data_IF_232207441712
#
_entry.id   IF_232207441712
#
_cell.length_a   1.000
_cell.length_b   1.000
_cell.length_c   1.000
_cell.angle_alpha   90.00
_cell.angle_beta   90.00
_cell.angle_gamma   90.00
#
_symmetry.space_group_name_H-M   'P 1'
#
loop_
_entity.id
_entity.type
_entity.pdbx_description
1 polymer ?
#
# COMPACT_ATOMS: atom_id res chain seq x y z
N UNK A 1 -18.76 25.07 5.61
CA UNK A 1 -18.02 24.46 4.40
C UNK A 1 -16.63 24.41 3.80
N UNK A 2 -15.68 25.15 4.73
CA UNK A 2 -14.25 25.05 4.01
C UNK A 2 -13.55 24.73 5.27
N UNK A 3 -14.06 23.69 5.90
CA UNK A 3 -12.86 23.10 6.81
C UNK A 3 -13.23 21.59 7.27
N UNK A 4 -13.62 20.52 5.96
CA UNK A 4 -13.68 19.23 6.06
C UNK A 4 -12.63 18.27 4.82
N UNK A 5 -11.70 19.53 4.56
CA UNK A 5 -10.74 18.92 3.29
C UNK A 5 -9.67 18.96 3.79
N UNK A 6 -9.27 18.85 5.19
CA UNK A 6 -7.99 19.11 5.77
C UNK A 6 -7.86 17.94 6.45
N UNK A 7 -7.98 16.44 6.46
CA UNK A 7 -7.79 15.54 6.74
C UNK A 7 -7.87 14.00 5.60
N UNK A 8 -6.50 14.65 4.81
CA UNK A 8 -6.22 13.45 4.08
C UNK A 8 -3.71 13.64 3.48
N UNK A 9 -4.25 14.42 4.55
CA UNK A 9 -2.45 14.92 4.40
C UNK A 9 -1.54 15.77 5.43
N UNK A 10 -1.19 14.20 6.17
CA UNK A 10 -0.25 14.49 6.95
C UNK A 10 0.91 13.82 6.30
N UNK A 11 2.21 13.73 5.68
CA UNK A 11 3.01 13.44 5.40
C UNK A 11 4.03 13.09 6.46
N UNK A 12 4.26 11.76 6.77
CA UNK A 12 4.77 11.23 7.89
C UNK A 12 6.10 11.24 7.29
N UNK A 13 7.15 12.10 8.04
CA UNK A 13 8.50 11.86 8.47
C UNK A 13 9.23 11.07 9.46
N UNK A 14 9.43 10.07 9.45
CA UNK A 14 9.37 8.54 10.37
C UNK A 14 11.25 9.33 10.53
N UNK A 15 11.60 10.29 11.53
CA UNK A 15 12.84 10.41 11.94
C UNK A 15 13.26 8.63 12.51
N UNK A 16 14.61 8.28 11.92
CA UNK A 16 15.31 7.06 12.54
C UNK A 16 16.42 7.71 13.57
N UNK A 17 16.03 8.13 14.74
CA UNK A 17 16.92 8.18 15.29
C UNK A 17 16.96 8.95 17.03
N UNK A 18 16.40 8.26 18.14
CA UNK A 18 16.58 8.70 19.41
C UNK A 18 16.01 8.15 20.30
N UNK A 19 17.17 7.31 21.09
CA UNK A 19 16.73 6.84 22.31
C UNK A 19 16.09 7.11 23.06
N UNK A 20 14.49 7.09 23.53
CA UNK A 20 14.34 7.20 25.34
C UNK A 20 13.07 5.84 25.47
N UNK A 21 13.73 5.74 27.04
CA UNK A 21 13.11 4.04 27.08
C UNK A 21 11.61 4.65 27.50
N UNK A 22 10.47 3.85 26.79
CA UNK A 22 9.31 3.14 26.78
C UNK A 22 9.39 1.67 25.98
N UNK A 23 8.89 0.67 26.38
CA UNK A 23 8.70 -0.09 25.33
C UNK A 23 7.68 -0.65 25.02
N UNK A 24 7.46 0.65 23.84
CA UNK A 24 6.17 0.69 22.91
C UNK A 24 6.87 1.00 21.55
N UNK A 25 5.94 -0.65 20.98
CA UNK A 25 6.54 -0.99 19.79
C UNK A 25 5.87 0.28 18.74
N UNK A 26 6.83 1.67 18.47
CA UNK A 26 5.91 2.13 17.40
C UNK A 26 5.74 1.56 15.98
N UNK A 27 6.36 0.46 15.61
CA UNK A 27 5.99 -0.10 14.34
C UNK A 27 5.14 -0.87 14.58
N UNK A 28 3.92 -0.91 15.62
CA UNK A 28 3.14 -2.08 15.63
C UNK A 28 1.83 -1.56 14.68
N UNK A 29 1.15 -1.94 14.14
CA UNK A 29 -0.04 -2.16 12.91
C UNK A 29 -1.18 -2.52 13.52
N UNK A 30 -2.15 -2.09 12.77
CA UNK A 30 -3.88 -2.64 13.56
C UNK A 30 -4.44 -2.17 12.45
N UNK A 31 -5.84 -2.80 11.93
CA UNK A 31 -7.08 -3.12 10.53
C UNK A 31 -8.03 -2.40 11.79
N UNK A 32 -9.09 -1.53 11.83
CA UNK A 32 -9.58 -1.15 12.90
C UNK A 32 -11.03 -0.49 11.80
N UNK A 33 -12.21 -0.82 12.14
CA UNK A 33 -13.49 -0.32 12.03
C UNK A 33 -14.11 0.14 13.48
N UNK A 34 -14.69 1.41 12.95
CA UNK A 34 -15.23 2.21 13.63
C UNK A 34 -16.65 2.78 13.27
N UNK A 35 -17.19 2.73 14.66
CA UNK A 35 -18.80 3.39 14.85
C UNK A 35 -18.69 4.55 15.20
N UNK A 36 -19.07 5.37 14.87
CA UNK A 36 -19.32 7.31 15.55
C UNK A 36 -20.72 7.09 15.24
N UNK A 37 -21.27 7.26 16.61
CA UNK A 37 -22.23 7.89 17.35
C UNK A 37 -22.52 9.04 17.63
N UNK A 38 -23.33 10.46 16.92
CA UNK A 38 -23.41 11.72 18.13
C UNK A 38 -24.09 11.33 19.09
N UNK A 39 -23.54 12.47 20.32
CA UNK A 39 -23.94 12.42 21.22
C UNK A 39 -25.63 12.88 21.13
N UNK A 40 -25.77 13.72 19.54
CA UNK A 40 -27.08 14.68 19.76
C UNK A 40 -28.22 13.81 18.67
N UNK A 41 -27.82 12.76 18.10
CA UNK A 41 -28.90 12.34 16.58
C UNK A 41 -29.98 11.25 17.20
N UNK A 42 -30.30 10.88 18.63
CA UNK A 42 -31.13 10.02 18.66
C UNK A 42 -31.50 10.48 20.61
N UNK A 43 -32.83 10.37 20.56
CA UNK A 43 -33.10 10.07 21.82
C UNK A 43 -33.68 8.76 22.14
N UNK A 44 -33.05 7.71 22.91
CA UNK A 44 -32.23 8.25 24.32
C UNK A 44 -30.40 7.69 24.27
N UNK A 45 -30.25 7.63 23.39
CA UNK A 45 -28.90 7.97 22.74
C UNK A 45 -27.87 8.53 23.28
N UNK A 46 -27.88 9.17 24.41
CA UNK A 46 -27.66 10.35 25.19
C UNK A 46 -26.74 10.13 26.26
N UNK A 47 -27.08 8.99 26.61
CA UNK A 47 -26.05 8.56 27.48
C UNK A 47 -25.03 6.86 27.43
N UNK A 48 -24.11 7.38 28.03
CA UNK A 48 -23.20 6.46 27.64
C UNK A 48 -23.62 5.08 27.87
N UNK A 49 -24.57 4.84 28.85
CA UNK A 49 -25.78 3.37 29.49
C UNK A 49 -25.96 2.79 28.03
N UNK A 50 -26.57 3.84 27.35
CA UNK A 50 -27.12 2.91 26.10
C UNK A 50 -26.17 2.86 24.96
N UNK A 51 -25.23 3.62 24.61
CA UNK A 51 -23.93 2.84 23.86
C UNK A 51 -23.35 2.06 24.49
N UNK A 52 -23.34 1.79 26.28
CA UNK A 52 -22.15 0.60 26.51
C UNK A 52 -23.47 -0.74 26.33
N UNK A 53 -25.06 -0.38 26.36
CA UNK A 53 -26.09 -1.71 25.76
C UNK A 53 -25.58 -1.92 24.36
N UNK A 54 -25.51 -1.09 23.48
CA UNK A 54 -24.85 -1.29 21.61
C UNK A 54 -23.91 -2.50 21.95
N UNK A 55 -22.52 -1.66 22.80
CA UNK A 55 -21.44 -2.18 22.90
C UNK A 55 -21.69 -3.93 23.40
N UNK A 56 -22.17 -4.00 24.28
CA UNK A 56 -22.48 -5.32 24.82
C UNK A 56 -23.20 -5.84 23.84
N UNK A 57 -24.30 -5.57 23.12
CA UNK A 57 -25.55 -6.23 22.24
C UNK A 57 -24.76 -6.96 21.20
N UNK A 58 -23.22 -6.31 20.68
CA UNK A 58 -22.02 -6.45 19.67
C UNK A 58 -21.68 -7.37 19.86
N UNK A 59 -20.85 -7.04 21.32
CA UNK A 59 -20.05 -8.64 21.66
C UNK A 59 -20.51 -10.06 22.43
N UNK A 60 -21.67 -9.60 22.58
CA UNK A 60 -22.56 -11.06 22.76
C UNK A 60 -23.39 -11.24 21.39
N UNK A 61 -23.15 -10.94 20.19
CA UNK A 61 -23.64 -11.27 18.92
C UNK A 61 -25.28 -11.17 18.52
N UNK A 62 -25.40 -10.39 19.48
CA UNK A 62 -27.05 -10.08 19.72
C UNK A 62 -27.37 -9.30 18.11
N UNK A 63 -26.67 -8.27 17.61
CA UNK A 63 -26.29 -7.51 16.51
C UNK A 63 -24.86 -7.95 16.09
N UNK A 64 -24.70 -7.40 14.96
CA UNK A 64 -23.25 -7.35 14.24
C UNK A 64 -22.77 -5.79 14.84
N UNK A 65 -21.26 -5.89 14.16
CA UNK A 65 -21.09 -4.42 14.35
C UNK A 65 -21.16 -3.76 12.87
N UNK A 66 -21.56 -4.39 11.79
CA UNK A 66 -21.85 -3.71 10.45
C UNK A 66 -23.45 -3.23 10.95
N UNK A 67 -24.33 -4.34 11.29
CA UNK A 67 -25.46 -3.74 11.55
C UNK A 67 -25.94 -2.53 12.11
N UNK A 68 -24.87 -2.06 13.15
CA UNK A 68 -25.05 -1.28 14.18
C UNK A 68 -24.38 -0.32 13.64
N UNK A 69 -23.25 -0.42 12.42
CA UNK A 69 -22.65 0.99 11.69
C UNK A 69 -23.73 1.35 10.52
N UNK A 70 -24.48 0.53 10.01
CA UNK A 70 -25.64 0.95 8.93
C UNK A 70 -26.60 1.48 10.07
N UNK A 71 -27.19 1.19 11.16
CA UNK A 71 -28.16 1.35 12.14
C UNK A 71 -27.84 3.29 12.41
N UNK A 72 -26.60 3.39 12.72
CA UNK A 72 -26.24 4.56 13.91
C UNK A 72 -24.83 4.84 13.44
N UNK A 73 -24.11 5.03 12.42
CA UNK A 73 -23.07 5.78 11.97
C UNK A 73 -23.58 6.56 11.30
N UNK A 74 -22.83 7.81 12.18
CA UNK A 74 -23.11 9.15 12.05
C UNK A 74 -22.50 9.69 10.07
N UNK A 75 -21.70 9.17 9.99
CA UNK A 75 -20.65 10.00 8.76
C UNK A 75 -21.09 8.61 7.60
N UNK A 76 -21.45 9.06 6.65
CA UNK A 76 -22.33 8.56 5.40
C UNK A 76 -20.71 7.34 4.90
N UNK A 77 -19.54 7.88 4.68
CA UNK A 77 -18.17 7.36 4.37
C UNK A 77 -18.11 6.46 4.70
N UNK A 78 -18.43 5.89 6.43
CA UNK A 78 -17.98 5.10 7.22
C UNK A 78 -19.24 4.37 7.34
N UNK A 79 -19.83 4.95 6.85
CA UNK A 79 -21.33 3.40 6.57
C UNK A 79 -21.00 2.75 5.70
N UNK A 80 -20.77 3.29 4.40
CA UNK A 80 -20.76 2.68 3.00
C UNK A 80 -19.64 1.78 3.34
N UNK A 81 -18.78 2.04 4.13
CA UNK A 81 -16.82 1.42 4.33
C UNK A 81 -17.42 0.05 5.27
N UNK A 82 -18.68 -0.15 6.07
CA UNK A 82 -19.16 -0.93 6.92
C UNK A 82 -17.79 -0.43 8.15
N UNK A 83 -18.16 0.81 8.19
CA UNK A 83 -16.65 0.98 9.71
C UNK A 83 -15.55 1.02 9.16
N UNK A 84 -14.67 0.69 8.36
CA UNK A 84 -13.83 0.51 8.16
C UNK A 84 -12.77 1.86 7.91
N UNK A 85 -12.15 2.16 8.66
CA UNK A 85 -10.91 3.42 8.82
C UNK A 85 -9.64 3.29 8.86
N UNK A 86 -9.34 1.90 7.74
CA UNK A 86 -7.93 1.77 7.95
C UNK A 86 -6.64 1.31 8.69
N UNK A 87 -5.48 0.48 7.65
CA UNK A 87 -4.99 0.28 8.56
C UNK A 87 -4.29 1.81 9.51
N UNK A 88 -3.79 1.37 10.78
CA UNK A 88 -3.77 2.64 11.48
C UNK A 88 -2.55 2.31 12.00
N UNK A 89 -1.53 3.52 12.91
CA UNK A 89 0.13 3.03 13.09
C UNK A 89 -0.11 3.84 14.23
N UNK A 90 0.51 3.11 15.98
CA UNK A 90 0.78 3.66 16.91
C UNK A 90 1.39 4.72 16.98
N UNK A 91 0.53 5.78 17.98
CA UNK A 91 1.39 7.47 17.55
C UNK A 91 0.66 8.02 16.82
N UNK A 92 -0.46 7.32 15.72
CA UNK A 92 -0.54 8.26 14.50
C UNK A 92 -1.93 7.93 14.34
N UNK A 93 -3.06 7.53 15.37
CA UNK A 93 -4.50 7.17 15.56
C UNK A 93 -5.32 8.38 14.75
N UNK A 94 -6.15 8.07 13.67
CA UNK A 94 -6.92 9.14 13.18
C UNK A 94 -8.14 9.81 13.89
N UNK A 95 -8.58 9.07 15.28
CA UNK A 95 -9.04 9.38 16.22
C UNK A 95 -8.14 10.11 17.06
N UNK A 96 -8.61 11.49 17.79
CA UNK A 96 -8.10 12.16 19.23
C UNK A 96 -8.15 10.83 20.65
N UNK A 97 -7.28 9.97 20.29
CA UNK A 97 -7.53 9.05 21.66
C UNK A 97 -6.34 9.67 22.58
N UNK A 98 -6.15 9.17 24.07
CA UNK A 98 -4.98 8.87 24.69
C UNK A 98 -4.08 8.10 24.56
N UNK A 99 -3.09 8.24 24.56
CA UNK A 99 -2.06 7.07 24.53
C UNK A 99 -2.47 5.82 25.51
N UNK A 100 -3.16 5.40 26.21
CA UNK A 100 -4.09 4.81 27.29
C UNK A 100 -4.89 4.28 26.63
N UNK A 101 -5.75 5.04 25.83
CA UNK A 101 -7.03 4.40 25.02
C UNK A 101 -6.16 3.52 23.68
N UNK A 102 -5.14 4.44 23.22
CA UNK A 102 -4.78 3.44 21.89
C UNK A 102 -3.62 2.51 22.05
N UNK A 103 -3.07 2.61 23.55
CA UNK A 103 -2.53 1.09 23.61
C UNK A 103 -3.43 0.48 23.96
N UNK A 104 -4.78 0.50 25.04
CA UNK A 104 -5.88 -0.67 24.48
C UNK A 104 -6.21 -1.29 23.67
N UNK A 105 -6.28 -0.09 21.86
CA UNK A 105 -6.87 -0.65 20.66
C UNK A 105 -5.87 -1.22 19.94
N UNK A 106 -4.57 -1.21 20.38
CA UNK A 106 -3.97 -2.01 19.74
C UNK A 106 -3.12 -3.45 20.08
N UNK A 107 -3.72 -3.36 21.67
CA UNK A 107 -3.61 -4.36 22.53
C UNK A 107 -4.97 -5.67 22.11
N UNK A 108 -6.03 -4.91 21.33
CA UNK A 108 -7.24 -6.24 20.50
C UNK A 108 -7.08 -7.31 19.96
N UNK A 109 -7.33 -8.30 20.14
CA UNK A 109 -6.94 -9.39 18.91
C UNK A 109 -8.40 -8.95 18.00
N UNK A 110 -8.39 -9.65 16.97
CA UNK A 110 -8.95 -9.53 15.75
C UNK A 110 -10.52 -9.91 16.04
N UNK A 111 -11.48 -9.28 15.44
CA UNK A 111 -12.71 -9.24 15.81
C UNK A 111 -12.94 -8.70 17.43
N UNK A 112 -12.18 -8.28 18.28
CA UNK A 112 -12.58 -7.33 19.43
C UNK A 112 -12.93 -6.39 19.63
N UNK A 113 -13.99 -6.15 20.35
CA UNK A 113 -14.66 -5.12 20.31
C UNK A 113 -13.99 -3.53 21.98
N UNK A 114 -13.90 -2.90 21.00
CA UNK A 114 -12.94 -1.89 22.52
C UNK A 114 -14.12 -1.46 23.17
N UNK A 115 -13.17 -1.01 24.51
CA UNK A 115 -14.39 0.09 25.24
C UNK A 115 -15.00 1.37 24.61
N UNK A 116 -15.90 1.83 24.89
CA UNK A 116 -15.94 3.09 24.75
C UNK A 116 -15.08 4.23 24.86
N UNK A 117 -14.66 4.97 23.60
CA UNK A 117 -14.06 5.84 23.63
C UNK A 117 -15.22 7.41 23.75
N UNK A 118 -14.66 7.78 25.01
CA UNK A 118 -15.98 9.15 24.43
C UNK A 118 -14.84 10.51 23.76
N UNK A 119 -15.66 11.07 22.93
CA UNK A 119 -14.96 12.35 22.25
C UNK A 119 -15.64 13.54 22.42
N UNK A 120 -15.18 14.80 22.26
CA UNK A 120 -15.87 15.53 22.37
C UNK A 120 -17.20 16.22 22.06
N UNK A 121 -17.81 15.65 21.08
CA UNK A 121 -19.15 15.24 20.02
C UNK A 121 -19.92 14.18 19.94
N UNK A 122 -19.46 13.25 20.14
CA UNK A 122 -19.50 11.38 19.60
C UNK A 122 -19.06 10.93 21.10
N UNK A 123 -19.61 9.30 20.30
CA UNK A 123 -18.87 8.50 21.18
C UNK A 123 -18.44 7.31 20.05
N UNK A 124 -17.17 6.67 20.44
CA UNK A 124 -16.57 5.65 19.43
C UNK A 124 -16.29 4.36 20.07
N UNK A 125 -17.03 3.18 19.48
CA UNK A 125 -16.74 2.06 19.20
C UNK A 125 -15.84 1.47 18.38
N UNK A 126 -14.52 0.61 18.37
CA UNK A 126 -14.09 0.16 17.21
C UNK A 126 -13.96 -1.33 17.43
N UNK A 127 -14.09 -1.63 16.62
CA UNK A 127 -13.55 -3.27 16.03
C UNK A 127 -12.54 -2.80 15.41
N UNK A 128 -11.46 -4.13 15.99
CA UNK A 128 -9.50 -4.57 15.54
C UNK A 128 -10.51 -5.49 14.40
N UNK A 129 -9.71 -5.44 13.16
CA UNK A 129 -10.13 -6.60 12.29
C UNK A 129 -8.88 -6.87 11.90
N UNK A 130 -9.00 -7.78 10.85
CA UNK A 130 -7.97 -9.07 10.53
C UNK A 130 -7.03 -8.63 9.37
N UNK A 131 -5.43 -8.44 9.93
CA UNK A 131 -4.56 -8.34 8.96
C UNK A 131 -4.12 -9.65 8.56
N UNK A 132 -4.48 -10.49 7.07
CA UNK A 132 -3.31 -11.79 6.61
C UNK A 132 -1.75 -11.03 6.69
N UNK A 133 -1.55 -11.21 7.59
CA UNK A 133 0.01 -10.52 7.92
C UNK A 133 1.06 -11.28 6.54
N UNK A 134 0.61 -12.30 6.44
CA UNK A 134 1.65 -13.08 5.49
C UNK A 134 0.97 -12.86 4.30
N UNK A 135 0.30 -12.13 3.54
CA UNK A 135 -0.57 -11.86 2.44
C UNK A 135 -0.34 -10.27 2.05
N UNK A 136 0.50 -9.41 1.08
CA UNK A 136 0.83 -8.47 0.23
C UNK A 136 -0.57 -8.28 -0.77
N UNK A 137 -0.95 -7.40 -1.11
CA UNK A 137 -2.30 -6.80 -1.84
C UNK A 137 -1.51 -6.10 -3.21
N UNK A 138 -1.48 -6.51 -4.63
CA UNK A 138 -1.92 -5.23 -4.92
C UNK A 138 -3.05 -5.05 -5.72
N UNK A 139 -3.24 -3.98 -5.87
CA UNK A 139 -4.73 -3.14 -7.07
C UNK A 139 -4.16 -2.91 -8.23
N UNK A 140 -5.17 -2.54 -8.46
CA UNK A 140 -5.52 -1.64 -9.92
C UNK A 140 -6.93 -0.96 -10.13
N UNK A 141 -7.18 -0.25 -9.68
CA UNK A 141 -8.58 0.51 -10.19
C UNK A 141 -8.36 1.55 -11.01
N UNK A 142 -9.34 1.18 -12.20
CA UNK A 142 -9.63 2.31 -13.51
C UNK A 142 -11.11 2.64 -13.45
N UNK A 143 -11.43 3.97 -12.95
CA UNK A 143 -12.71 4.54 -13.02
C UNK A 143 -13.52 5.39 -14.39
N UNK A 144 -14.67 5.32 -14.24
CA UNK A 144 -15.08 5.84 -15.41
C UNK A 144 -15.97 7.21 -15.06
N UNK A 145 -16.08 8.20 -16.22
CA UNK A 145 -16.83 9.28 -15.75
C UNK A 145 -18.23 9.24 -15.10
N UNK A 146 -18.43 9.68 -13.53
CA UNK A 146 -20.03 9.75 -12.85
C UNK A 146 -19.59 8.12 -11.74
N UNK A 147 -18.43 7.56 -11.81
CA UNK A 147 -18.25 6.80 -10.96
C UNK A 147 -17.99 7.50 -9.72
N UNK A 148 -18.42 6.65 -8.44
CA UNK A 148 -17.77 7.44 -6.90
C UNK A 148 -16.59 8.01 -6.42
N UNK A 149 -16.47 9.30 -6.65
CA UNK A 149 -14.55 9.43 -5.90
C UNK A 149 -13.50 9.16 -7.73
N UNK A 150 -14.23 9.28 -8.54
CA UNK A 150 -13.60 9.53 -9.65
C UNK A 150 -13.01 10.70 -10.02
N UNK A 151 -11.29 10.80 -10.38
CA UNK A 151 -10.88 11.93 -10.77
C UNK A 151 -11.58 12.29 -11.92
N UNK A 152 -11.88 14.24 -11.65
CA UNK A 152 -12.19 15.10 -12.85
C UNK A 152 -11.69 15.13 -13.96
N UNK A 153 -10.41 14.67 -14.33
CA UNK A 153 -9.70 14.46 -15.20
C UNK A 153 -10.30 13.14 -15.71
N UNK A 154 -10.62 12.32 -15.29
CA UNK A 154 -11.23 11.06 -16.10
C UNK A 154 -12.40 11.48 -17.03
N UNK A 155 -12.34 11.43 -17.97
CA UNK A 155 -14.00 11.58 -19.25
C UNK A 155 -14.04 10.19 -19.84
N UNK A 156 -14.05 9.40 -20.10
CA UNK A 156 -14.27 8.06 -20.67
C UNK A 156 -15.09 7.23 -19.44
N UNK A 157 -16.37 6.42 -20.99
CA UNK A 157 -17.33 5.59 -20.70
C UNK A 157 -17.04 4.41 -19.66
N UNK A 158 -18.51 3.73 -19.33
CA UNK A 158 -17.87 3.21 -18.45
C UNK A 158 -17.92 1.46 -19.11
N UNK A 159 -17.97 1.57 -20.51
CA UNK A 159 -17.72 0.95 -21.56
C UNK A 159 -15.97 0.94 -21.98
N UNK A 160 -15.67 2.13 -21.74
CA UNK A 160 -14.14 2.82 -22.16
C UNK A 160 -13.35 2.01 -21.36
N UNK A 161 -13.94 2.19 -20.28
CA UNK A 161 -13.29 1.64 -18.89
C UNK A 161 -13.06 0.24 -18.25
N UNK A 162 -13.92 -0.70 -18.84
CA UNK A 162 -13.99 -1.98 -19.37
C UNK A 162 -12.92 -2.22 -20.05
N UNK A 163 -12.60 -1.71 -21.24
CA UNK A 163 -12.03 -1.63 -22.49
C UNK A 163 -10.85 -1.86 -21.82
N UNK A 164 -10.34 -0.65 -21.03
CA UNK A 164 -8.66 -0.64 -20.05
C UNK A 164 -8.88 -1.41 -19.53
N UNK A 165 -9.57 -2.29 -18.62
CA UNK A 165 -9.36 -3.13 -17.59
C UNK A 165 -8.87 -4.20 -18.51
N UNK A 166 -9.59 -4.91 -19.03
CA UNK A 166 -9.53 -5.81 -19.97
C UNK A 166 -7.87 -5.71 -21.00
N UNK A 167 -7.03 -4.49 -21.03
CA UNK A 167 -6.24 -4.39 -21.71
C UNK A 167 -5.16 -4.48 -20.48
N UNK A 168 -5.23 -3.88 -19.31
CA UNK A 168 -4.45 -4.08 -17.90
C UNK A 168 -4.89 -5.57 -18.11
N UNK A 169 -5.55 -6.51 -17.94
CA UNK A 169 -5.43 -7.79 -17.37
C UNK A 169 -4.50 -8.73 -18.29
N UNK A 170 -5.18 -8.17 -19.24
CA UNK A 170 -4.21 -8.73 -21.00
C UNK A 170 -2.53 -8.52 -20.57
N UNK A 171 -2.01 -7.42 -20.37
CA UNK A 171 -0.39 -6.97 -20.14
C UNK A 171 -0.35 -7.67 -19.05
N UNK A 172 -1.01 -7.45 -17.97
CA UNK A 172 -0.54 -8.03 -16.73
C UNK A 172 -0.76 -10.04 -17.01
N UNK A 173 -1.07 -10.66 -17.30
CA UNK A 173 -1.42 -12.16 -17.79
C UNK A 173 0.01 -11.98 -19.10
N UNK A 174 0.06 -11.22 -19.69
CA UNK A 174 1.65 -11.54 -20.68
C UNK A 174 2.75 -11.39 -20.40
N UNK A 175 2.88 -10.84 -18.65
CA UNK A 175 3.83 -10.62 -17.53
C UNK A 175 4.24 -9.72 -17.63
N UNK A 176 3.93 -8.36 -17.77
CA UNK A 176 4.72 -7.01 -17.64
C UNK A 176 4.38 -6.76 -16.35
N UNK A 177 5.48 -6.12 -15.76
CA UNK A 177 5.30 -5.58 -14.33
C UNK A 177 4.49 -5.10 -13.74
N UNK A 178 3.58 -4.97 -12.86
CA UNK A 178 2.32 -4.82 -12.16
C UNK A 178 2.60 -3.29 -11.95
N UNK A 179 3.51 -3.05 -11.64
CA UNK A 179 3.97 -1.55 -11.52
C UNK A 179 3.37 0.00 -12.55
N UNK A 180 4.36 -1.21 -14.03
CA UNK A 180 3.84 0.00 -14.94
C UNK A 180 2.71 -0.20 -15.31
N UNK A 181 2.08 -1.45 -15.36
CA UNK A 181 0.23 -1.93 -15.68
C UNK A 181 -0.43 -0.90 -14.36
N UNK A 182 -0.30 -0.87 -13.37
CA UNK A 182 -0.80 0.49 -12.23
C UNK A 182 -0.45 1.81 -12.60
N UNK A 183 0.69 2.03 -12.87
CA UNK A 183 0.96 3.27 -13.54
C UNK A 183 0.19 3.73 -14.81
N UNK A 184 0.26 2.54 -15.29
CA UNK A 184 -0.14 3.60 -17.23
C UNK A 184 -1.83 3.36 -16.91
N UNK A 185 -2.36 2.57 -16.37
CA UNK A 185 -3.64 2.26 -16.29
C UNK A 185 -4.75 2.71 -15.18
N UNK A 186 -4.26 2.66 -13.81
CA UNK A 186 -4.80 2.86 -12.47
C UNK A 186 -4.92 4.32 -12.14
N UNK A 187 -6.38 4.41 -11.37
CA UNK A 187 -6.89 5.48 -10.87
C UNK A 187 -6.81 5.58 -9.72
N UNK A 188 -5.87 4.65 -8.67
CA UNK A 188 -6.02 4.08 -7.16
C UNK A 188 -4.55 5.55 -7.01
N UNK A 189 -4.90 5.76 -5.65
CA UNK A 189 -3.62 6.83 -5.02
C UNK A 189 -2.61 5.80 -4.89
N UNK A 190 -2.82 4.27 -4.75
CA UNK A 190 -1.44 3.47 -5.01
C UNK A 190 -0.78 3.45 -6.48
N UNK A 191 -1.44 3.59 -7.30
CA UNK A 191 -0.84 4.05 -9.20
C UNK A 191 0.57 4.36 -8.90
N UNK A 192 0.91 5.56 -8.20
CA UNK A 192 1.85 6.13 -8.00
C UNK A 192 3.32 5.57 -7.58
N UNK A 193 2.84 4.14 -6.72
CA UNK A 193 3.76 3.23 -5.87
C UNK A 193 3.15 1.38 -6.83
N UNK A 194 2.98 2.11 -7.80
CA UNK A 194 3.06 0.33 -8.20
C UNK A 194 2.09 -0.70 -8.21
N UNK A 195 0.68 0.46 -7.54
CA UNK A 195 -0.83 -0.45 -7.41
C UNK A 195 -0.57 -0.85 -5.96
N UNK A 196 0.50 -1.07 -4.99
CA UNK A 196 0.49 -1.55 -3.97
C UNK A 196 -0.42 -1.03 -2.61
N UNK A 197 -0.96 -2.10 -1.90
CA UNK A 197 -1.71 -1.39 -0.94
C UNK A 197 -1.34 -2.03 0.15
N UNK A 198 -0.23 -2.66 0.35
CA UNK A 198 0.16 -3.34 1.50
C UNK A 198 -0.71 -4.22 1.90
N UNK A 199 -0.65 -4.83 2.98
CA UNK A 199 -1.53 -6.12 3.68
C UNK A 199 -2.59 -6.18 3.18
N UNK A 200 -3.01 -7.53 3.02
CA UNK A 200 -4.20 -7.93 2.84
C UNK A 200 -5.35 -7.11 4.05
N UNK A 201 -6.24 -6.70 3.84
CA UNK A 201 -7.34 -6.50 4.79
C UNK A 201 -8.21 -6.74 4.50
N UNK A 202 -9.19 -8.42 4.93
CA UNK A 202 -10.02 -8.44 4.21
C UNK A 202 -11.42 -7.42 4.06
N UNK A 203 -11.62 -6.81 5.06
CA UNK A 203 -12.27 -5.21 5.42
C UNK A 203 -12.23 -4.35 4.58
N UNK A 204 -10.83 -4.01 4.15
CA UNK A 204 -10.28 -2.85 2.55
C UNK A 204 -10.77 -3.68 1.45
N UNK A 205 -12.06 -4.94 1.30
CA UNK A 205 -12.27 -4.71 0.19
C UNK A 205 -13.53 -4.65 0.19
N UNK A 206 -13.85 -4.01 -1.20
CA UNK A 206 -16.07 -4.00 -1.25
C UNK A 206 -16.22 -5.80 -0.99
N UNK A 207 -17.60 -5.65 -0.25
CA UNK A 207 -17.96 -7.23 0.38
C UNK A 207 -17.93 -7.97 -1.19
N UNK A 208 -18.58 -7.66 -2.03
CA UNK A 208 -18.95 -8.45 -3.41
C UNK A 208 -17.02 -8.96 -4.11
N UNK A 209 -16.11 -7.88 -3.35
CA UNK A 209 -14.88 -8.94 -3.95
C UNK A 209 -14.25 -9.40 -2.97
N UNK A 210 -14.55 -9.66 -1.77
CA UNK A 210 -14.04 -10.71 -1.16
C UNK A 210 -13.87 -12.28 -1.20
N UNK A 211 -15.20 -12.96 -1.59
CA UNK A 211 -14.76 -14.00 -1.93
C UNK A 211 -13.73 -14.29 -3.21
N UNK A 212 -13.79 -13.50 -3.79
CA UNK A 212 -12.69 -13.74 -5.40
C UNK A 212 -11.34 -13.31 -5.21
N UNK A 213 -11.17 -12.22 -3.87
CA UNK A 213 -9.56 -11.75 -3.89
C UNK A 213 -8.75 -12.89 -2.69
N UNK A 214 -9.87 -13.16 -1.39
CA UNK A 214 -9.18 -13.90 -0.42
C UNK A 214 -9.06 -15.63 -0.81
N UNK A 215 -9.66 -16.02 -2.36
CA UNK A 215 -9.45 -17.29 -2.47
C UNK A 215 -8.22 -17.24 -3.64
N UNK A 216 -8.00 -16.29 -3.99
CA UNK A 216 -6.96 -16.12 -4.97
C UNK A 216 -5.34 -17.06 -4.28
N UNK A 217 -4.22 -17.49 -5.21
CA UNK A 217 -3.08 -18.21 -4.56
C UNK A 217 -2.05 -16.59 -4.99
N UNK A 218 -0.97 -17.30 -4.16
CA UNK A 218 0.24 -16.27 -4.24
C UNK A 218 0.47 -16.11 -5.61
N UNK A 219 0.74 -14.38 -6.77
CA UNK A 219 0.68 -14.16 -7.48
C UNK A 219 -0.22 -14.56 -8.73
N UNK A 220 -2.14 -15.10 -8.58
CA UNK A 220 -2.82 -15.06 -8.83
C UNK A 220 -3.12 -13.95 -9.30
N UNK A 221 -3.86 -13.44 -10.41
CA UNK A 221 -4.24 -12.01 -10.94
C UNK A 221 -5.71 -12.67 -10.88
N UNK A 222 -6.72 -11.43 -9.71
CA UNK A 222 -8.17 -12.07 -10.15
C UNK A 222 -9.06 -11.76 -11.55
N UNK A 223 -9.87 -11.90 -11.93
CA UNK A 223 -11.22 -11.46 -12.69
C UNK A 223 -11.25 -10.10 -12.29
N UNK A 224 -11.71 -9.28 -13.55
CA UNK A 224 -12.05 -7.69 -13.22
C UNK A 224 -13.01 -7.80 -12.77
N UNK A 225 -13.24 -7.21 -10.97
CA UNK A 225 -14.50 -6.92 -10.60
C UNK A 225 -14.72 -5.67 -10.67
N UNK A 226 -16.21 -5.12 -10.54
CA UNK A 226 -16.71 -4.12 -10.67
C UNK A 226 -17.45 -3.63 -9.63
N UNK A 227 -16.83 -2.27 -8.89
CA UNK A 227 -17.92 -1.58 -7.86
C UNK A 227 -18.65 -0.35 -8.09
N UNK A 228 -18.99 0.71 -7.46
CA UNK A 228 -19.16 1.98 -7.53
C UNK A 228 -17.91 2.97 -7.82
N UNK A 229 -16.79 2.38 -7.48
CA UNK A 229 -15.64 3.00 -8.13
C UNK A 229 -15.08 2.95 -9.27
N UNK A 230 -15.22 1.61 -9.78
CA UNK A 230 -14.02 1.64 -11.24
C UNK A 230 -14.26 -0.23 -11.61
N UNK A 231 -13.60 -0.51 -12.46
CA UNK A 231 -13.16 -1.83 -12.16
C UNK A 231 -12.27 -2.03 -11.59
N UNK A 232 -11.92 -3.43 -11.02
CA UNK A 232 -11.08 -3.60 -10.33
C UNK A 232 -10.02 -4.84 -10.86
N UNK A 233 -8.71 -4.95 -10.38
CA UNK A 233 -7.59 -6.21 -10.51
C UNK A 233 -6.77 -5.99 -9.20
N UNK A 234 -6.92 -7.26 -8.63
CA UNK A 234 -6.13 -7.58 -7.90
C UNK A 234 -4.97 -8.63 -7.56
N UNK A 235 -4.13 -8.65 -7.29
CA UNK A 235 -2.78 -9.79 -7.09
C UNK A 235 -2.61 -9.95 -5.83
N UNK A 236 -2.70 -11.29 -5.40
CA UNK A 236 -1.80 -11.86 -3.74
C UNK A 236 -0.22 -11.82 -3.71
N UNK A 237 0.52 -11.12 -3.82
CA UNK A 237 1.96 -10.79 -3.38
C UNK A 237 1.99 -11.54 -2.23
N UNK A 238 4.10 -11.10 -1.69
CA UNK A 238 4.01 -11.16 -0.89
C UNK A 238 3.57 -9.43 0.10
N UNK A 239 3.79 -9.56 1.32
CA UNK A 239 4.03 -8.22 2.10
C UNK A 239 5.07 -7.69 1.83
N UNK A 240 5.33 -6.40 0.99
CA UNK A 240 6.82 -6.03 1.31
C UNK A 240 7.52 -5.41 2.55
N UNK A 241 8.48 -5.70 2.83
CA UNK A 241 9.24 -5.43 4.29
C UNK A 241 9.32 -3.82 4.40
N UNK A 242 8.92 -2.90 5.46
CA UNK A 242 9.10 -1.87 5.40
C UNK A 242 10.36 -0.82 4.88
N UNK A 243 11.54 -1.40 5.14
CA UNK A 243 12.83 -1.83 5.23
C UNK A 243 13.63 -2.86 4.50
N UNK A 244 14.15 -2.19 3.17
CA UNK A 244 15.21 -2.95 2.65
C UNK A 244 16.49 -2.44 2.76
N UNK A 245 17.82 -3.63 2.64
CA UNK A 245 18.92 -3.29 2.46
C UNK A 245 19.08 -3.42 0.96
N UNK A 246 19.68 -2.59 -0.13
CA UNK A 246 19.93 -2.45 -1.76
C UNK A 246 21.18 -2.34 -2.06
N UNK A 247 21.60 -3.01 -3.01
CA UNK A 247 22.44 -2.54 -4.09
C UNK A 247 21.71 -2.50 -5.24
N UNK A 248 22.84 -1.94 -6.98
CA UNK A 248 22.50 -1.47 -7.14
C UNK A 248 23.96 -1.52 -7.96
N UNK A 249 23.94 -1.65 -9.77
CA UNK A 249 24.75 -1.41 -10.56
C UNK A 249 23.70 -0.65 -11.88
N UNK A 250 23.48 0.34 -11.90
CA UNK A 250 23.44 1.37 -13.16
C UNK A 250 24.28 1.16 -14.45
N UNK A 251 23.54 0.63 -15.14
CA UNK A 251 24.00 0.86 -16.73
C UNK A 251 23.22 1.85 -17.79
N UNK A 252 23.81 3.37 -17.75
CA UNK A 252 22.97 4.29 -18.30
C UNK A 252 23.01 4.01 -20.23
N UNK A 253 22.21 4.69 -20.87
CA UNK A 253 22.33 4.85 -22.22
C UNK A 253 22.36 6.17 -22.85
N UNK A 254 22.45 6.34 -23.94
CA UNK A 254 22.76 8.21 -24.74
C UNK A 254 21.20 8.46 -24.55
N UNK A 255 20.93 9.32 -23.87
CA UNK A 255 19.21 9.95 -24.27
C UNK A 255 18.54 9.47 -23.01
N UNK A 256 19.22 8.97 -21.61
CA UNK A 256 18.99 8.14 -20.84
C UNK A 256 18.69 9.05 -19.51
N UNK A 257 18.17 9.35 -18.50
CA UNK A 257 17.86 10.49 -17.71
C UNK A 257 18.86 10.49 -16.93
N UNK A 258 19.42 11.81 -16.86
CA UNK A 258 20.92 12.39 -16.17
C UNK A 258 21.89 11.80 -16.80
N UNK A 259 21.95 10.64 -17.74
CA UNK A 259 22.92 10.35 -18.65
C UNK A 259 23.93 11.37 -18.93
N UNK A 260 25.72 11.55 -18.42
CA UNK A 260 26.17 12.12 -19.27
C UNK A 260 26.44 12.51 -20.66
N UNK A 261 26.96 13.47 -21.15
CA UNK A 261 27.39 13.51 -22.52
C UNK A 261 28.32 12.17 -23.02
N UNK A 262 29.17 11.92 -21.76
CA UNK A 262 30.38 10.72 -22.30
C UNK A 262 29.83 9.37 -22.78
N UNK A 263 28.24 8.98 -21.94
CA UNK A 263 27.51 8.31 -22.28
C UNK A 263 27.19 8.07 -24.24
N UNK A 264 27.78 7.19 -24.82
CA UNK A 264 27.35 7.34 -26.44
C UNK A 264 26.98 5.33 -27.07
N UNK A 265 26.64 5.06 -25.85
CA UNK A 265 25.97 3.41 -26.28
C UNK A 265 24.52 3.54 -26.75
N UNK A 266 23.84 2.81 -27.07
CA UNK A 266 22.68 2.49 -27.52
C UNK A 266 22.16 2.25 -26.24
N UNK A 267 20.44 2.03 -26.33
CA UNK A 267 19.76 1.31 -25.38
C UNK A 267 20.09 0.05 -25.28
N UNK A 268 19.72 -0.64 -26.53
CA UNK A 268 20.35 -2.18 -26.91
C UNK A 268 21.45 -2.64 -25.90
N UNK A 269 22.68 -1.70 -26.67
CA UNK A 269 24.05 -2.14 -26.37
C UNK A 269 23.95 -2.16 -24.61
N UNK A 270 23.55 -1.19 -24.31
CA UNK A 270 23.34 -1.15 -22.40
C UNK A 270 22.56 -1.91 -21.72
N UNK A 271 21.69 -2.35 -22.66
CA UNK A 271 21.08 -3.97 -21.70
C UNK A 271 21.53 -4.85 -22.15
N UNK A 272 22.47 -5.47 -22.98
CA UNK A 272 23.53 -6.56 -23.85
C UNK A 272 24.48 -6.58 -22.43
N UNK A 273 25.28 -5.34 -22.48
CA UNK A 273 25.98 -5.25 -21.22
C UNK A 273 25.21 -5.35 -19.99
N UNK A 274 24.01 -5.22 -19.26
CA UNK A 274 23.54 -5.21 -17.99
C UNK A 274 23.54 -6.77 -17.80
N UNK A 275 22.94 -7.23 -18.83
CA UNK A 275 23.06 -8.66 -18.87
C UNK A 275 24.47 -9.75 -18.61
N UNK A 276 25.03 -9.30 -19.64
CA UNK A 276 26.11 -9.65 -19.38
C UNK A 276 26.64 -9.51 -18.02
N UNK A 277 27.00 -8.36 -17.47
CA UNK A 277 27.28 -8.45 -16.08
C UNK A 277 26.63 -9.28 -15.05
N UNK A 278 24.73 -9.37 -15.13
CA UNK A 278 23.95 -10.06 -14.60
C UNK A 278 24.87 -11.13 -14.65
N UNK A 279 25.27 -12.09 -15.88
CA UNK A 279 25.22 -13.27 -15.53
C UNK A 279 26.55 -13.74 -15.18
N UNK A 280 27.60 -12.64 -14.99
CA UNK A 280 28.98 -12.63 -14.41
C UNK A 280 28.74 -12.73 -13.12
N UNK A 281 27.61 -11.95 -12.36
CA UNK A 281 27.97 -12.08 -10.50
C UNK A 281 26.56 -12.98 -10.44
N UNK A 282 25.86 -13.72 -11.16
CA UNK A 282 25.52 -15.17 -11.10
C UNK A 282 26.23 -15.99 -11.10
N UNK A 283 27.47 -16.15 -11.89
CA UNK A 283 28.45 -17.02 -12.14
C UNK A 283 29.56 -16.71 -10.83
N UNK A 284 28.99 -16.35 -9.98
CA UNK A 284 29.96 -16.00 -8.92
C UNK A 284 30.77 -14.65 -8.58
N UNK A 285 31.06 -13.95 -9.48
CA UNK A 285 32.17 -12.57 -9.73
C UNK A 285 31.44 -11.55 -8.51
N UNK A 286 31.90 -10.96 -7.58
CA UNK A 286 31.41 -10.32 -7.02
C UNK A 286 30.62 -9.17 -7.10
N UNK A 287 29.52 -8.67 -6.75
CA UNK A 287 28.63 -7.58 -7.04
C UNK A 287 29.68 -6.37 -6.99
N UNK A 288 30.34 -6.37 -6.35
CA UNK A 288 30.80 -4.85 -5.49
C UNK A 288 32.15 -4.67 -5.90
N UNK A 289 32.79 -5.61 -6.83
CA UNK A 289 33.93 -5.36 -7.84
C UNK A 289 33.24 -4.94 -9.46
N UNK A 290 31.95 -5.36 -9.55
CA UNK A 290 31.09 -5.33 -10.90
C UNK A 290 30.44 -3.93 -11.05
N UNK A 291 30.37 -3.66 -9.72
CA UNK A 291 29.32 -2.36 -9.43
C UNK A 291 30.61 -0.89 -9.69
N UNK A 292 31.76 -0.83 -8.94
CA UNK A 292 32.68 0.26 -9.00
C UNK A 292 33.70 -0.13 -10.24
N UNK A 293 33.62 -0.81 -11.12
CA UNK A 293 34.07 -1.11 -12.74
C UNK A 293 33.12 -0.84 -13.64
N UNK A 294 31.84 -0.76 -13.71
CA UNK A 294 31.07 -0.62 -14.78
C UNK A 294 29.43 0.11 -14.17
N UNK A 295 29.35 0.28 -13.10
CA UNK A 295 28.32 1.03 -13.04
C UNK A 295 28.57 2.89 -13.21
N UNK A 296 27.27 3.23 -13.92
CA UNK A 296 27.69 5.17 -14.12
C UNK A 296 26.56 5.45 -13.02
N UNK A 297 26.39 4.90 -11.92
CA UNK A 297 25.53 5.94 -10.94
C UNK A 297 26.98 6.02 -10.12
N UNK A 298 27.55 7.13 -10.50
CA UNK A 298 28.69 8.08 -9.58
C UNK A 298 28.51 8.32 -8.29
N UNK A 299 27.35 8.26 -7.80
CA UNK A 299 26.91 8.07 -5.94
C UNK A 299 26.80 7.17 -5.12
N UNK A 300 26.47 5.52 -6.00
CA UNK A 300 26.93 4.59 -5.36
C UNK A 300 28.50 3.45 -5.94
N UNK A 301 28.63 3.83 -7.22
CA UNK A 301 29.86 2.94 -7.46
C UNK A 301 31.32 2.28 -6.76
N UNK A 302 31.54 3.75 -5.73
CA UNK A 302 32.25 3.61 -5.25
C UNK A 302 32.27 2.54 -3.86
N UNK A 303 30.84 2.87 -3.73
CA UNK A 303 30.55 2.02 -2.24
C UNK A 303 30.14 0.82 -2.74
N UNK A 304 30.60 0.12 -3.60
CA UNK A 304 30.19 -1.05 -4.33
C UNK A 304 28.80 -1.57 -4.87
N UNK A 305 28.53 -0.21 -4.73
CA UNK A 305 26.60 -0.18 -5.73
C UNK A 305 25.90 0.01 -4.46
N UNK A 306 26.17 0.48 -3.53
CA UNK A 306 25.32 0.21 -2.01
C UNK A 306 24.79 1.81 -1.85
N UNK A 307 22.95 1.69 -2.47
CA UNK A 307 22.51 2.34 -1.88
C UNK A 307 21.62 2.42 0.01
N UNK A 308 22.36 1.67 0.34
CA UNK A 308 21.92 1.82 2.30
C UNK A 308 20.46 0.70 2.38
N UNK A 309 19.89 1.51 3.48
CA UNK A 309 18.77 1.13 3.90
C UNK A 309 17.66 1.90 3.15
N UNK A 310 16.56 1.51 2.47
CA UNK A 310 15.55 1.84 1.50
C UNK A 310 13.98 1.67 2.30
N UNK A 311 13.57 2.75 3.14
CA UNK A 311 12.61 2.63 3.35
C UNK A 311 11.23 2.76 2.06
N UNK A 312 10.34 2.12 2.33
CA UNK A 312 9.47 2.11 1.00
C UNK A 312 8.96 3.78 1.40
N UNK A 313 8.64 3.93 0.45
CA UNK A 313 8.48 5.48 -0.08
C UNK A 313 9.41 6.62 -0.05
N UNK A 314 10.66 5.89 -0.51
CA UNK A 314 11.79 6.81 -0.84
C UNK A 314 12.13 6.76 -2.27
N UNK A 315 12.98 7.71 -2.30
CA UNK A 315 13.44 8.41 -3.95
C UNK A 315 14.29 6.79 -4.61
N UNK A 316 13.55 5.88 -5.18
CA UNK A 316 14.01 5.06 -6.50
C UNK A 316 13.04 5.09 -7.35
N UNK A 317 12.78 4.98 -8.82
CA UNK A 317 12.20 4.89 -9.44
C UNK A 317 11.16 3.41 -9.43
N UNK A 318 9.81 3.71 -9.67
CA UNK A 318 8.76 2.95 -9.13
C UNK A 318 9.05 1.51 -9.94
N UNK A 319 9.61 1.41 -11.16
CA UNK A 319 10.05 -0.12 -11.50
C UNK A 319 11.15 -0.76 -11.19
N UNK A 320 12.09 0.12 -10.05
CA UNK A 320 12.74 -0.55 -9.17
C UNK A 320 12.56 -0.68 -8.08
N UNK A 321 11.91 -0.08 -7.28
CA UNK A 321 10.94 -0.16 -6.02
C UNK A 321 10.29 -1.74 -6.24
N UNK A 322 9.46 -1.89 -7.05
CA UNK A 322 8.56 -3.02 -7.05
C UNK A 322 9.61 -4.53 -7.29
N UNK A 323 10.70 -4.67 -8.16
CA UNK A 323 11.79 -5.52 -8.32
C UNK A 323 12.68 -5.64 -7.02
N UNK A 324 12.98 -4.06 -6.02
CA UNK A 324 13.61 -4.64 -4.73
C UNK A 324 12.83 -4.83 -3.77
N UNK A 325 11.65 -4.68 -3.69
CA UNK A 325 10.90 -5.16 -2.28
C UNK A 325 9.89 -6.42 -2.59
N UNK A 326 9.94 -7.00 -4.25
CA UNK A 326 9.74 -8.12 -4.11
C UNK A 326 10.94 -9.26 -4.29
N UNK A 327 11.99 -8.54 -4.43
CA UNK A 327 13.32 -9.54 -4.22
C UNK A 327 13.74 -10.57 -2.75
N UNK A 328 13.99 -11.81 -2.80
CA UNK A 328 13.85 -12.32 -1.45
C UNK A 328 15.90 -11.73 -1.28
N UNK A 329 16.08 -11.88 -0.08
CA UNK A 329 17.30 -11.49 0.57
C UNK A 329 18.78 -12.41 0.16
N UNK A 330 19.55 -11.58 -0.45
CA UNK A 330 20.69 -12.00 -0.96
C UNK A 330 20.72 -12.90 -2.50
N UNK A 331 18.99 -12.33 -2.91
CA UNK A 331 19.24 -12.34 -4.29
C UNK A 331 19.12 -11.25 -5.46
N UNK A 332 19.58 -11.62 -6.50
CA UNK A 332 19.76 -10.72 -7.47
C UNK A 332 18.49 -10.99 -8.23
N UNK A 333 18.07 -9.35 -8.74
CA UNK A 333 16.62 -8.98 -9.59
C UNK A 333 17.67 -9.41 -11.61
N UNK A 334 16.04 -9.63 -12.24
CA UNK A 334 16.49 -9.70 -13.86
C UNK A 334 16.97 -8.28 -13.87
N UNK A 335 17.21 -7.87 -15.27
CA UNK A 335 17.85 -6.80 -15.79
C UNK A 335 16.51 -5.98 -16.10
N UNK A 336 16.24 -4.63 -15.01
CA UNK A 336 15.59 -3.62 -15.12
C UNK A 336 15.39 -2.23 -15.37
N UNK A 337 14.73 -1.89 -16.26
CA UNK A 337 14.76 -0.78 -17.15
C UNK A 337 14.50 0.24 -16.49
N UNK A 338 14.69 1.40 -16.20
CA UNK A 338 13.89 2.47 -15.62
C UNK A 338 14.50 3.90 -16.54
N UNK A 339 13.78 5.01 -16.27
CA UNK A 339 14.28 6.37 -16.87
C UNK A 339 15.80 6.77 -16.94
N UNK A 340 16.16 6.14 -15.58
CA UNK A 340 18.18 6.40 -15.53
C UNK A 340 19.04 5.35 -16.68
N UNK A 341 18.14 4.18 -16.79
CA UNK A 341 19.00 3.15 -17.62
C UNK A 341 18.45 1.68 -17.34
N UNK A 342 19.16 0.90 -17.50
CA UNK A 342 19.17 -0.41 -16.93
C UNK A 342 20.24 -0.83 -15.43
N UNK A 343 19.19 -1.56 -14.77
CA UNK A 343 19.93 -1.63 -13.66
C UNK A 343 19.77 -3.50 -13.23
N UNK A 344 20.75 -3.51 -12.34
CA UNK A 344 20.75 -5.21 -11.37
C UNK A 344 20.76 -4.31 -10.24
N UNK A 345 19.64 -5.20 -9.67
CA UNK A 345 19.31 -5.01 -8.18
C UNK A 345 19.83 -6.27 -7.09
N UNK A 346 20.43 -6.16 -6.05
CA UNK A 346 20.82 -6.76 -5.04
C UNK A 346 20.10 -6.28 -3.93
N UNK A 347 19.13 -7.31 -3.51
CA UNK A 347 18.68 -7.18 -1.69
C UNK A 347 19.49 -7.66 -1.29
N UNK A 348 20.18 -7.19 0.44
CA UNK A 348 21.24 -7.40 1.21
C UNK A 348 20.31 -7.98 2.69
N UNK A 349 19.19 -7.06 2.97
CA UNK A 349 18.63 -6.74 4.22
C UNK A 349 17.41 -6.96 3.68
#
# INVERSE_FOLDING_TARGET
MKKIIALLLVLLFVNCGGKTEKKVDVKKKGAFSLLLIKKDQVEPLKSKETIDKIRRDIIEKKITFEEAVKNLESNPLYKEREGFIGIQRFGLFALPVSEAEEVSLFNLKAGEISSIIELPSDFAILKKEEIIEDKGLNHILISWKGAYGCPIAVQRTKEQALKMAEEALKELKEGKLWGDVAKKYSNGLEAKRGGYLGFLVPKALFPSHRGSVLNLQFGEISPILESILGFHIYQITKPWPDVIGLKHIMIAYQGALMAPFTITRSKEEAKELAESLRKKIINGEDFGKIARKYSDDKSTYKNNGDLGLICLDKFIPIELEEVAFNLEINKISEVVESPGGYHILLRYE
#
